data_IF_080300307862
#
_entry.id   IF_080300307862
#
_cell.length_a   1.000
_cell.length_b   1.000
_cell.length_c   1.000
_cell.angle_alpha   90.00
_cell.angle_beta   90.00
_cell.angle_gamma   90.00
#
_symmetry.space_group_name_H-M   'P 1'
#
loop_
_entity.id
_entity.type
_entity.pdbx_description
1 polymer ?
#
# COMPACT_ATOMS: atom_id res chain seq x y z
N UNK A 1 -12.68 -9.65 17.67
CA UNK A 1 -12.87 -8.21 17.31
C UNK A 1 -12.57 -8.22 15.87
N UNK A 2 -13.76 -8.32 15.36
CA UNK A 2 -13.69 -7.79 13.28
C UNK A 2 -12.74 -7.07 12.91
N UNK A 3 -13.05 -6.01 13.25
CA UNK A 3 -12.34 -4.40 12.91
C UNK A 3 -10.66 -5.02 12.81
N UNK A 4 -10.21 -5.81 13.61
CA UNK A 4 -8.57 -5.80 13.64
C UNK A 4 -7.68 -7.04 12.12
N UNK A 5 -8.98 -7.60 11.54
CA UNK A 5 -8.82 -8.31 10.44
C UNK A 5 -8.27 -7.24 9.21
N UNK A 6 -9.24 -6.57 9.16
CA UNK A 6 -8.32 -5.39 8.00
C UNK A 6 -7.26 -4.57 8.64
N UNK A 7 -7.13 -4.51 9.45
CA UNK A 7 -5.53 -3.63 9.92
C UNK A 7 -4.65 -4.70 10.07
N UNK A 8 -4.60 -5.56 10.13
CA UNK A 8 -4.01 -6.47 10.26
C UNK A 8 -2.47 -6.63 10.18
N UNK A 9 -2.09 -6.40 8.56
CA UNK A 9 -0.81 -5.79 8.13
C UNK A 9 0.03 -4.34 8.89
N UNK A 10 -1.12 -3.56 8.76
CA UNK A 10 -0.60 -1.98 9.17
C UNK A 10 -0.35 -1.82 10.18
N UNK A 11 -1.33 -3.12 11.04
CA UNK A 11 -0.65 -2.94 12.53
C UNK A 11 0.35 -3.56 12.98
N UNK A 12 0.90 -4.85 12.60
CA UNK A 12 2.27 -5.20 12.62
C UNK A 12 3.32 -4.45 11.89
N UNK A 13 3.23 -3.98 11.30
CA UNK A 13 4.61 -2.76 10.78
C UNK A 13 4.56 -1.44 11.24
N UNK A 14 3.17 -1.23 12.03
CA UNK A 14 3.26 0.66 13.35
C UNK A 14 4.05 -0.46 14.27
N UNK A 15 3.58 -1.57 14.93
CA UNK A 15 4.05 -2.22 16.17
C UNK A 15 5.77 -2.09 16.13
N UNK A 16 6.59 -2.55 14.63
CA UNK A 16 7.68 -2.53 14.69
C UNK A 16 8.37 -1.74 13.82
N UNK A 17 7.51 -0.21 13.31
CA UNK A 17 7.88 0.64 12.89
C UNK A 17 9.26 0.42 11.38
N UNK A 18 8.42 -0.68 10.96
CA UNK A 18 9.34 -0.88 9.41
C UNK A 18 8.99 0.25 8.87
N UNK A 19 9.82 0.70 7.68
CA UNK A 19 9.22 1.83 6.13
C UNK A 19 8.49 0.54 5.91
N UNK A 20 6.97 1.53 5.32
CA UNK A 20 6.22 1.36 4.41
C UNK A 20 5.62 2.06 3.56
N UNK A 21 4.94 1.51 2.51
CA UNK A 21 4.22 2.28 1.46
C UNK A 21 3.36 1.62 1.04
N UNK A 22 1.94 2.41 0.48
CA UNK A 22 0.78 1.69 0.07
C UNK A 22 1.11 2.24 -1.97
N UNK A 23 1.04 1.68 -2.67
CA UNK A 23 0.39 1.63 -3.88
C UNK A 23 -1.05 1.09 -4.48
N UNK A 24 -1.18 2.17 -5.15
CA UNK A 24 -3.05 1.95 -5.97
C UNK A 24 -2.65 1.17 -6.97
N UNK A 25 -3.06 -0.12 -6.96
CA UNK A 25 -3.85 -1.31 -8.27
C UNK A 25 -4.48 -1.30 -8.78
N UNK A 26 -5.56 -0.43 -8.61
CA UNK A 26 -6.74 -0.02 -9.40
C UNK A 26 -8.02 -0.68 -8.65
N UNK A 27 -8.99 -0.62 -9.57
CA UNK A 27 -10.30 -0.95 -8.84
C UNK A 27 -10.27 -2.60 -8.81
N UNK A 28 -11.47 -3.17 -8.18
CA UNK A 28 -12.02 -4.35 -8.48
C UNK A 28 -12.94 -4.78 -9.27
N UNK A 29 -13.61 -5.36 -9.53
CA UNK A 29 -15.11 -5.61 -10.71
C UNK A 29 -16.40 -4.81 -9.67
N UNK A 30 -16.38 -4.11 -8.48
CA UNK A 30 -17.03 -3.43 -7.94
C UNK A 30 -16.64 -2.36 -7.56
N UNK A 31 -16.10 -1.74 -8.37
CA UNK A 31 -15.01 -0.41 -8.44
C UNK A 31 -14.62 -0.14 -7.07
N UNK A 32 -14.12 -0.68 -5.73
CA UNK A 32 -13.32 -0.96 -4.71
C UNK A 32 -11.67 -0.90 -4.80
N UNK A 33 -11.05 0.45 -4.66
CA UNK A 33 -9.70 0.04 -4.33
C UNK A 33 -9.18 -0.58 -3.82
N UNK A 34 -8.36 -1.09 -4.75
CA UNK A 34 -7.21 -2.58 -4.01
C UNK A 34 -5.99 -1.41 -3.81
N UNK A 35 -5.07 -1.80 -2.85
CA UNK A 35 -3.99 -1.51 -2.47
C UNK A 35 -3.02 -2.19 -2.21
N UNK A 36 -1.46 -2.90 -2.72
CA UNK A 36 -0.25 -3.23 -2.04
C UNK A 36 0.32 -2.47 -0.72
N UNK A 37 0.61 -2.89 0.23
CA UNK A 37 1.84 -2.51 1.37
C UNK A 37 3.07 -2.80 0.77
N UNK A 38 3.52 -2.00 0.23
CA UNK A 38 5.37 -2.67 0.78
C UNK A 38 6.10 -2.50 1.68
N UNK A 39 6.49 -3.07 2.22
CA UNK A 39 7.47 -3.13 3.70
C UNK A 39 9.02 -3.26 3.31
N UNK A 40 9.90 -2.11 3.80
CA UNK A 40 11.19 -2.68 3.51
C UNK A 40 11.87 -2.82 5.30
N UNK A 41 13.09 -2.84 5.03
CA UNK A 41 14.11 -2.98 6.19
C UNK A 41 14.36 -1.38 6.47
N UNK A 42 14.88 -1.52 7.73
CA UNK A 42 15.09 -0.09 8.57
C UNK A 42 15.69 1.13 7.54
N UNK A 43 15.48 1.68 7.43
CA UNK A 43 16.27 3.35 7.24
C UNK A 43 16.69 3.03 5.69
N UNK A 44 15.88 2.44 5.17
CA UNK A 44 16.07 1.85 3.43
C UNK A 44 14.75 2.16 2.67
N UNK A 45 14.24 3.74 3.47
CA UNK A 45 12.77 4.48 2.62
C UNK A 45 13.27 4.81 1.18
N UNK A 46 14.72 5.09 0.61
CA UNK A 46 14.61 5.32 -0.99
C UNK A 46 14.80 4.49 -1.91
N UNK A 47 14.84 3.10 -0.82
CA UNK A 47 15.06 1.88 -2.00
C UNK A 47 13.05 1.88 -2.05
N UNK A 48 12.66 1.77 -0.81
CA UNK A 48 11.15 1.79 -1.25
C UNK A 48 10.05 2.69 -2.14
N UNK A 49 11.08 3.97 -1.75
CA UNK A 49 10.28 5.03 -2.91
C UNK A 49 10.97 4.93 -3.85
N UNK A 50 12.05 4.34 -4.55
CA UNK A 50 12.44 3.93 -5.73
C UNK A 50 11.47 2.67 -6.16
N UNK A 51 11.17 1.70 -6.13
CA UNK A 51 10.33 0.80 -5.55
C UNK A 51 8.83 1.23 -6.02
N UNK A 52 8.32 1.57 -4.99
CA UNK A 52 7.04 2.12 -5.09
C UNK A 52 7.34 3.05 -6.51
N UNK A 53 7.78 3.93 -7.28
CA UNK A 53 7.83 4.70 -8.47
C UNK A 53 8.13 3.89 -9.68
N UNK A 54 8.79 2.01 -9.95
CA UNK A 54 9.36 1.59 -10.60
C UNK A 54 7.69 0.55 -10.56
N UNK A 55 7.29 0.03 -9.47
CA UNK A 55 6.00 -0.47 -10.08
C UNK A 55 4.81 0.56 -9.92
N UNK A 56 4.69 2.15 -10.12
CA UNK A 56 3.96 2.98 -10.14
C UNK A 56 3.21 2.84 -11.23
N UNK A 57 4.56 2.50 -12.42
CA UNK A 57 4.28 2.28 -13.86
C UNK A 57 3.79 1.44 -14.68
N UNK A 58 3.24 0.64 -13.89
CA UNK A 58 2.53 -0.47 -14.28
C UNK A 58 0.47 -0.57 -13.57
N UNK A 59 0.76 0.07 -12.66
CA UNK A 59 -0.84 0.40 -12.04
C UNK A 59 -1.30 1.86 -12.87
N UNK A 60 -3.02 2.03 -12.75
CA UNK A 60 -3.39 2.86 -13.06
C UNK A 60 -3.55 3.96 -12.25
N UNK A 61 -2.29 3.92 -11.30
CA UNK A 61 -2.36 5.23 -10.23
C UNK A 61 -3.89 5.59 -9.52
N UNK A 62 -3.46 6.29 -8.95
CA UNK A 62 -5.26 6.92 -8.53
C UNK A 62 -6.34 7.04 -9.12
N UNK A 63 -7.32 6.84 -9.14
CA UNK A 63 -7.91 6.92 -10.05
C UNK A 63 -9.76 7.56 -9.21
N UNK A 64 -9.88 8.53 -9.63
CA UNK A 64 -11.18 9.77 -8.42
C UNK A 64 -11.92 9.29 -8.36
N UNK A 65 -12.89 8.83 -7.33
CA UNK A 65 -14.28 8.29 -6.90
C UNK A 65 -14.81 8.96 -7.87
N UNK A 66 -15.86 8.57 -8.34
CA UNK A 66 -17.52 8.79 -8.78
C UNK A 66 -18.49 9.06 -7.98
N UNK A 67 -18.42 10.17 -7.11
CA UNK A 67 -19.36 10.80 -6.28
C UNK A 67 -19.84 9.92 -5.19
#
# INVERSE_FOLDING_TARGET
>A
MPYFKYTSPAFIINATGHPSITVPMGLNKEGVPIGVQIVSAYYNEDELLHFAKLISKFTPGFIKPSK
#
